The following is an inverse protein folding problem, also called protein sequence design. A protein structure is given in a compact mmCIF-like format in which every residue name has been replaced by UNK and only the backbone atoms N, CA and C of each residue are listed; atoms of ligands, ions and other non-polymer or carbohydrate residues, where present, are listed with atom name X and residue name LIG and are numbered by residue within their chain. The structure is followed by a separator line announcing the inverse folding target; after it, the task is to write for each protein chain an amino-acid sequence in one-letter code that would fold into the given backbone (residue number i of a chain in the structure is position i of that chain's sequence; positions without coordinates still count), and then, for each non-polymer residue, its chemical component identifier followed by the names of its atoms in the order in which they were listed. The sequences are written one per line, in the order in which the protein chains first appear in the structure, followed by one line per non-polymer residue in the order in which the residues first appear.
data_IF_544052975533
#
_entry.id   IF_544052975533
#
_cell.length_a   1.000
_cell.length_b   1.000
_cell.length_c   1.000
_cell.angle_alpha   90.00
_cell.angle_beta   90.00
_cell.angle_gamma   90.00
#
_symmetry.space_group_name_H-M   'P 1'
#
loop_
_entity.id
_entity.type
_entity.pdbx_description
1 polymer ?
#
# COMPACT_ATOMS: atom_id res chain seq x y z
N UNK A 1 -13.10 12.95 -13.27
CA UNK A 1 -11.74 12.63 -14.94
C UNK A 1 -10.63 11.78 -13.95
N UNK A 2 -9.97 10.55 -13.98
CA UNK A 2 -9.07 10.45 -13.88
C UNK A 2 -7.71 11.36 -14.62
N UNK A 3 -7.38 11.79 -13.32
CA UNK A 3 -5.83 12.72 -13.30
C UNK A 3 -4.82 11.27 -13.61
N UNK A 4 -4.02 11.45 -14.73
CA UNK A 4 -3.18 10.45 -15.07
C UNK A 4 -1.94 11.21 -14.75
N UNK A 5 -1.11 10.01 -13.64
CA UNK A 5 0.41 10.29 -13.29
C UNK A 5 1.20 10.83 -14.75
N UNK A 6 1.63 11.50 -14.55
CA UNK A 6 2.74 12.18 -15.46
C UNK A 6 3.97 11.77 -14.63
N UNK A 7 4.77 11.13 -15.36
CA UNK A 7 6.09 11.16 -14.57
C UNK A 7 7.13 11.96 -14.53
N UNK A 8 6.64 13.14 -14.50
CA UNK A 8 8.05 14.57 -13.99
C UNK A 8 7.68 15.12 -12.76
N UNK A 9 6.87 15.20 -12.09
CA UNK A 9 6.53 15.36 -10.67
C UNK A 9 6.02 14.60 -9.76
N UNK A 10 6.62 12.97 -9.30
CA UNK A 10 6.87 12.55 -8.77
C UNK A 10 6.25 12.59 -7.12
N UNK A 11 6.70 13.72 -7.49
CA UNK A 11 7.14 14.70 -5.61
C UNK A 11 4.95 14.80 -5.05
N UNK A 12 4.63 15.92 -5.89
CA UNK A 12 3.43 16.43 -6.10
C UNK A 12 2.79 15.43 -5.88
N UNK A 13 2.72 14.66 -7.19
CA UNK A 13 1.88 13.75 -7.50
C UNK A 13 1.33 12.46 -6.14
N UNK A 14 2.61 12.41 -5.62
CA UNK A 14 2.37 11.42 -4.11
C UNK A 14 2.17 12.07 -3.24
N UNK A 15 1.97 13.86 -3.04
CA UNK A 15 1.21 14.87 -1.83
C UNK A 15 -0.54 14.52 -2.30
N UNK A 16 -0.66 14.95 -3.55
CA UNK A 16 -2.37 14.27 -4.30
C UNK A 16 -2.90 13.32 -3.70
N UNK A 17 -2.24 12.36 -4.54
CA UNK A 17 -2.38 10.99 -3.57
C UNK A 17 -2.72 10.75 -2.56
N UNK A 18 -2.45 11.11 -1.17
CA UNK A 18 -1.87 11.31 0.15
C UNK A 18 -3.18 12.22 0.42
N UNK A 19 -3.40 13.09 -0.22
CA UNK A 19 -4.61 14.17 -0.02
C UNK A 19 -6.07 13.52 -0.31
N UNK A 20 -6.02 12.94 -1.44
CA UNK A 20 -7.08 12.09 -1.51
C UNK A 20 -7.07 11.03 -0.44
N UNK A 21 -6.10 10.15 -0.13
CA UNK A 21 -6.75 9.21 0.96
C UNK A 21 -6.85 10.18 2.66
N UNK A 22 -6.17 10.58 2.77
CA UNK A 22 -6.69 12.41 3.90
C UNK A 22 -7.98 12.30 4.00
N UNK A 23 -8.68 12.47 3.07
CA UNK A 23 -10.24 12.55 2.43
C UNK A 23 -11.52 11.57 2.39
N UNK A 24 -10.45 10.28 3.37
CA UNK A 24 -10.78 9.38 3.11
C UNK A 24 -10.99 8.49 1.60
N UNK A 25 -10.86 9.14 0.80
CA UNK A 25 -11.29 8.73 -0.59
C UNK A 25 -10.20 7.28 -1.45
N UNK A 26 -9.98 7.09 -2.23
CA UNK A 26 -9.62 5.94 -3.04
C UNK A 26 -8.91 5.87 -4.02
N UNK A 27 -7.17 5.59 -4.25
CA UNK A 27 -6.59 6.37 -5.56
C UNK A 27 -5.63 5.02 -5.85
N UNK A 28 -5.02 5.27 -7.37
CA UNK A 28 -5.08 3.66 -8.26
C UNK A 28 -3.38 4.53 -8.52
N UNK A 29 -2.79 3.77 -8.11
CA UNK A 29 -1.03 3.93 -8.09
C UNK A 29 -0.32 3.84 -9.12
N UNK A 30 0.68 3.93 -9.39
CA UNK A 30 1.88 3.40 -10.42
C UNK A 30 3.12 2.80 -9.53
N UNK A 31 2.87 1.51 -9.65
CA UNK A 31 4.39 0.69 -9.02
C UNK A 31 4.90 0.00 -10.03
N UNK A 32 6.40 -0.12 -9.57
CA UNK A 32 7.48 -1.19 -10.72
C UNK A 32 7.07 -2.53 -10.49
N UNK A 33 6.14 -3.26 -9.62
CA UNK A 33 5.21 -4.55 -9.46
C UNK A 33 3.76 -4.70 -10.01
N UNK A 34 3.37 -3.61 -10.33
CA UNK A 34 1.63 -3.28 -10.72
C UNK A 34 1.32 -2.02 -10.71
N UNK A 35 0.02 -1.68 -10.96
CA UNK A 35 -1.03 -0.78 -10.37
C UNK A 35 -1.46 -1.17 -9.36
N UNK A 36 -1.42 -0.44 -8.20
CA UNK A 36 -2.58 -0.38 -6.83
C UNK A 36 -3.71 0.38 -6.79
N UNK A 37 -4.29 -0.23 -5.97
CA UNK A 37 -5.40 0.38 -5.29
C UNK A 37 -5.35 0.77 -3.73
N UNK A 38 -5.23 1.71 -3.59
CA UNK A 38 -5.09 2.32 -1.68
C UNK A 38 -5.92 3.16 -1.27
N UNK A 39 -5.82 3.08 0.18
CA UNK A 39 -6.62 4.07 0.77
C UNK A 39 -6.26 3.67 2.09
N UNK A 40 -7.17 4.58 3.17
CA UNK A 40 -6.60 3.89 4.67
C UNK A 40 -7.88 4.13 5.95
N UNK A 41 -9.10 4.53 5.33
CA UNK A 41 -10.20 4.38 6.21
C UNK A 41 -11.21 3.31 5.80
N UNK A 42 -11.89 3.33 6.70
CA UNK A 42 -13.33 1.75 6.65
C UNK A 42 -13.55 2.51 5.36
N UNK A 43 -14.16 3.69 5.11
CA UNK A 43 -14.90 4.26 3.44
C UNK A 43 -14.35 3.54 2.72
N UNK A 44 -13.24 4.09 2.60
CA UNK A 44 -12.27 3.50 1.20
C UNK A 44 -11.65 2.14 1.01
N UNK A 45 -10.70 1.29 2.27
CA UNK A 45 -11.17 -0.27 2.47
C UNK A 45 -12.55 -0.76 1.57
N UNK A 46 -13.79 -0.66 2.55
CA UNK A 46 -14.65 -1.33 1.79
C UNK A 46 -14.88 -1.18 0.57
N UNK A 47 -14.63 -0.16 0.04
CA UNK A 47 -14.50 0.32 -1.73
C UNK A 47 -13.50 -0.56 -2.27
N UNK A 48 -12.31 -0.33 -1.79
CA UNK A 48 -11.50 -1.30 -2.78
C UNK A 48 -11.94 -3.08 -2.54
N UNK A 49 -12.31 -3.38 -1.13
CA UNK A 49 -12.90 -4.70 -1.25
C UNK A 49 -14.06 -4.91 -1.96
N UNK A 50 -15.05 -3.94 -2.22
CA UNK A 50 -16.22 -4.27 -3.13
C UNK A 50 -15.94 -3.85 -4.53
N UNK A 51 -14.99 -3.28 -5.05
CA UNK A 51 -15.04 -2.55 -6.22
C UNK A 51 -13.83 -3.98 -7.14
N UNK A 52 -13.03 -4.94 -6.06
CA UNK A 52 -12.14 -6.00 -6.53
C UNK A 52 -13.09 -7.28 -6.22
N UNK A 53 -14.30 -7.30 -6.22
CA UNK A 53 -14.57 -8.59 -5.70
C UNK A 53 -13.64 -9.39 -4.92
N UNK A 54 -13.35 -8.75 -3.34
CA UNK A 54 -12.49 -9.02 -2.57
C UNK A 54 -12.47 -10.00 -1.60
N UNK A 55 -12.65 -11.08 -1.17
CA UNK A 55 -12.82 -11.74 -0.22
C UNK A 55 -11.97 -11.25 1.34
N UNK A 56 -12.98 -10.66 2.28
CA UNK A 56 -12.10 -10.20 3.66
C UNK A 56 -11.24 -11.03 4.50
N UNK A 57 -10.89 -12.76 3.67
CA UNK A 57 -9.85 -13.63 4.15
C UNK A 57 -8.72 -12.98 3.82
N UNK A 58 -8.22 -11.85 2.82
CA UNK A 58 -7.24 -11.43 1.91
C UNK A 58 -7.16 -10.18 2.38
N UNK A 59 -6.28 -10.04 3.39
CA UNK A 59 -6.05 -8.76 3.69
C UNK A 59 -5.67 -7.89 3.20
N UNK A 60 -5.82 -6.67 3.47
CA UNK A 60 -4.74 -5.23 2.62
C UNK A 60 -3.32 -5.13 2.78
N UNK A 61 -2.56 -5.26 2.14
CA UNK A 61 -1.16 -4.79 2.75
C UNK A 61 -0.69 -3.27 2.76
N UNK A 62 0.23 -3.08 3.49
CA UNK A 62 0.68 -1.67 4.16
C UNK A 62 1.59 -1.58 2.80
N UNK A 63 2.02 -0.22 2.54
CA UNK A 63 2.92 0.58 1.80
C UNK A 63 3.99 1.32 2.51
N UNK A 64 5.04 0.68 2.52
CA UNK A 64 5.96 1.06 3.68
C UNK A 64 7.59 1.32 3.04
N UNK A 65 8.54 1.58 4.20
CA UNK A 65 9.74 1.83 3.45
C UNK A 65 10.54 1.02 4.85
N UNK A 66 11.90 0.62 4.27
CA UNK A 66 12.73 0.10 5.60
C UNK A 66 12.81 0.60 6.91
N UNK A 67 12.80 1.68 7.28
CA UNK A 67 12.88 2.12 8.18
C UNK A 67 11.89 2.13 9.28
N UNK A 68 10.30 2.18 8.63
CA UNK A 68 8.97 2.20 9.10
C UNK A 68 9.00 0.89 9.40
N UNK A 69 9.37 -0.45 8.38
CA UNK A 69 9.61 -1.52 8.88
C UNK A 69 10.16 -2.22 9.91
N UNK A 70 11.20 -1.95 10.15
CA UNK A 70 11.91 -1.78 11.48
C UNK A 70 11.44 -1.73 13.09
N UNK A 71 10.42 -0.43 12.72
CA UNK A 71 10.02 -0.05 13.75
C UNK A 71 8.78 -1.01 13.78
N UNK A 72 7.96 -1.31 13.33
CA UNK A 72 6.62 -2.27 13.21
C UNK A 72 6.92 -3.82 12.78
N UNK A 73 7.40 -4.40 12.20
CA UNK A 73 7.52 -5.74 11.99
C UNK A 73 8.65 -6.11 12.98
N UNK A 74 7.76 -7.41 13.61
CA UNK A 74 8.62 -8.21 14.45
C UNK A 74 9.90 -8.82 13.60
N UNK A 75 11.27 -9.07 12.98
CA UNK A 75 11.62 -9.82 12.58
C UNK A 75 13.28 -10.09 12.85
N UNK A 76 14.08 -11.15 12.82
CA UNK A 76 15.23 -11.28 13.64
C UNK A 76 16.23 -11.02 12.86
N UNK A 77 17.21 -10.41 13.36
CA UNK A 77 18.62 -9.57 12.65
C UNK A 77 18.83 -10.44 11.49
N UNK A 78 19.46 -11.57 10.89
CA UNK A 78 19.62 -12.17 10.04
C UNK A 78 18.46 -11.88 9.04
N UNK A 79 17.00 -11.91 8.88
CA UNK A 79 16.29 -11.66 8.09
C UNK A 79 16.19 -10.17 7.47
N UNK A 80 16.80 -9.34 8.41
CA UNK A 80 17.26 -7.86 8.19
C UNK A 80 17.91 -7.88 7.05
N UNK A 81 18.79 -8.29 7.13
CA UNK A 81 20.30 -8.42 5.78
C UNK A 81 19.85 -8.95 4.87
N UNK A 82 18.64 -10.00 4.76
CA UNK A 82 18.28 -10.85 3.28
C UNK A 82 17.21 -9.67 2.64
N UNK A 83 17.07 -8.74 3.48
CA UNK A 83 15.95 -7.88 3.32
C UNK A 83 16.41 -6.31 2.65
N UNK A 84 17.77 -6.09 3.31
CA UNK A 84 18.64 -4.76 2.93
C UNK A 84 19.29 -5.55 1.05
N UNK A 85 19.80 -6.60 1.32
CA UNK A 85 20.35 -7.15 0.20
C UNK A 85 18.93 -6.73 -1.05
N UNK A 86 17.80 -7.85 -1.04
CA UNK A 86 16.64 -7.28 -1.41
C UNK A 86 16.72 -5.77 -1.89
N UNK A 87 16.23 -5.27 -1.07
CA UNK A 87 15.86 -3.19 -1.69
C UNK A 87 17.09 -2.63 -1.74
N UNK A 88 18.28 -2.69 -1.05
CA UNK A 88 19.24 -1.85 -1.49
C UNK A 88 20.67 -2.01 -2.19
N UNK A 89 21.15 -3.36 -2.17
CA UNK A 89 21.92 -3.85 -3.03
C UNK A 89 21.50 -4.17 -4.54
N UNK A 90 20.26 -5.00 -4.50
CA UNK A 90 19.97 -5.02 -5.74
C UNK A 90 18.30 -4.29 -6.02
N UNK A 91 18.18 -3.28 -5.50
CA UNK A 91 17.21 -2.35 -5.84
C UNK A 91 16.06 -2.97 -6.56
N UNK A 92 15.56 -4.40 -5.76
CA UNK A 92 14.16 -5.02 -5.83
C UNK A 92 12.76 -4.71 -4.97
N UNK A 93 11.99 -4.35 -5.76
CA UNK A 93 11.18 -4.87 -4.78
C UNK A 93 10.60 -5.77 -3.71
N UNK A 94 10.10 -5.87 -2.38
CA UNK A 94 9.89 -7.09 -1.65
C UNK A 94 8.72 -6.45 -0.96
N UNK A 95 7.68 -7.63 -0.59
CA UNK A 95 7.09 -7.38 -0.35
C UNK A 95 7.50 -8.52 1.91
N UNK A 96 7.34 -8.31 2.72
CA UNK A 96 7.45 -9.13 4.23
C UNK A 96 5.77 -9.42 4.82
N UNK A 97 5.66 -10.47 4.81
CA UNK A 97 4.72 -10.87 6.26
C UNK A 97 5.54 -11.26 7.24
N UNK A 98 4.87 -10.58 8.47
CA UNK A 98 5.68 -10.82 10.10
C UNK A 98 4.92 -10.57 11.11
N UNK A 99 5.17 -11.13 12.53
CA UNK A 99 4.11 -10.43 13.33
C UNK A 99 4.63 -8.94 13.60
N UNK A 100 4.03 -7.90 14.12
CA UNK A 100 4.04 -6.40 14.07
C UNK A 100 3.68 -6.16 15.49
N UNK A 101 4.24 -4.50 15.50
CA UNK A 101 3.65 -4.11 16.72
C UNK A 101 2.61 -3.18 16.57
N UNK A 102 1.16 -3.46 17.45
CA UNK A 102 -0.03 -2.99 17.08
C UNK A 102 -0.07 -1.90 17.51
N UNK A 103 1.05 -1.32 18.61
CA UNK A 103 0.72 -0.27 19.49
C UNK A 103 1.37 0.82 19.00
N UNK A 104 2.46 0.67 18.00
CA UNK A 104 3.35 1.74 16.84
C UNK A 104 2.38 2.95 16.60
N UNK A 105 2.74 3.97 16.68
CA UNK A 105 2.18 5.18 16.36
C UNK A 105 1.37 5.72 15.27
N UNK A 106 2.08 4.98 14.21
CA UNK A 106 1.46 4.80 12.47
C UNK A 106 0.05 4.30 13.01
N UNK A 107 -0.50 3.62 13.85
CA UNK A 107 -1.86 2.60 14.14
C UNK A 107 -2.48 3.25 14.86
N UNK A 108 -2.34 4.45 15.40
CA UNK A 108 -2.63 5.44 16.81
C UNK A 108 -4.52 5.53 16.05
N UNK A 109 -5.02 6.11 15.04
CA UNK A 109 -5.71 6.65 14.20
C UNK A 109 -6.04 5.94 13.55
N UNK A 110 -5.75 4.67 13.24
CA UNK A 110 -6.23 3.59 11.98
C UNK A 110 -7.59 2.95 12.74
N UNK A 111 -8.89 2.96 12.10
CA UNK A 111 -9.99 2.63 12.33
C UNK A 111 -9.86 0.86 12.40
N UNK A 112 -10.15 0.47 14.00
CA UNK A 112 -10.25 -1.36 13.99
C UNK A 112 -10.41 -2.39 13.20
N UNK A 113 -11.49 -1.85 12.44
CA UNK A 113 -12.16 -2.62 11.41
C UNK A 113 -11.14 -2.52 10.17
N UNK A 114 -10.66 -1.27 9.81
CA UNK A 114 -9.15 -1.78 8.71
C UNK A 114 -8.11 -2.29 9.30
N UNK A 115 -7.61 -1.51 10.05
CA UNK A 115 -6.92 -3.06 11.17
C UNK A 115 -6.61 -4.36 10.93
N UNK A 116 -8.14 -4.81 11.40
CA UNK A 116 -8.30 -6.34 10.95
C UNK A 116 -8.19 -6.82 9.69
N UNK A 117 -9.14 -5.97 9.08
CA UNK A 117 -8.90 -6.26 7.16
C UNK A 117 -8.02 -6.03 6.79
N UNK A 118 -6.49 -5.35 6.90
CA UNK A 118 -5.24 -5.47 6.69
C UNK A 118 -3.89 -5.89 7.26
N UNK A 119 -4.76 -7.34 8.35
CA UNK A 119 -3.92 -8.22 8.89
C UNK A 119 -4.59 -9.55 8.95
N UNK A 120 -3.56 -10.66 8.89
CA UNK A 120 -4.27 -11.60 9.44
C UNK A 120 -3.25 -12.81 10.56
N UNK A 121 -3.68 -13.00 11.35
CA UNK A 121 -2.98 -14.06 12.37
C UNK A 121 -1.89 -13.09 12.98
N UNK A 122 -2.01 -12.09 13.41
CA UNK A 122 -1.38 -11.24 14.00
C UNK A 122 -0.04 -10.88 13.09
N UNK A 123 0.14 -10.74 11.97
CA UNK A 123 0.82 -10.51 10.65
C UNK A 123 0.56 -9.53 9.99
N UNK A 124 1.17 -8.39 9.91
CA UNK A 124 0.73 -7.67 8.45
C UNK A 124 2.22 -7.45 7.30
N UNK A 125 1.54 -7.45 6.00
CA UNK A 125 2.18 -7.66 4.84
C UNK A 125 2.69 -5.86 4.40
N UNK A 126 3.59 -5.82 4.52
CA UNK A 126 4.62 -4.84 4.29
C UNK A 126 5.27 -4.88 3.18
N UNK A 127 4.71 -3.92 1.92
CA UNK A 127 5.72 -3.49 0.61
C UNK A 127 6.77 -2.70 0.73
N UNK A 128 7.79 -3.27 -0.28
CA UNK A 128 8.90 -2.01 0.36
C UNK A 128 9.52 -1.47 -1.25
N UNK A 129 10.54 -1.15 -1.50
CA UNK A 129 10.95 -0.73 -2.37
C UNK A 129 10.35 -1.08 -4.03
N UNK A 130 8.99 -0.47 -3.95
CA UNK A 130 7.97 -0.97 -5.14
C UNK A 130 8.05 0.14 -6.08
N UNK A 131 9.20 0.72 -6.41
CA UNK A 131 9.28 1.61 -7.76
C UNK A 131 9.34 3.42 -6.77
N UNK A 132 9.91 4.76 -7.62
CA UNK A 132 9.81 6.01 -7.60
C UNK A 132 8.67 6.52 -6.63
N UNK A 133 8.16 6.06 -7.66
CA UNK A 133 6.61 6.54 -6.83
C UNK A 133 6.43 6.25 -5.51
N UNK A 134 6.09 5.12 -5.69
CA UNK A 134 5.78 4.60 -3.94
C UNK A 134 7.04 4.68 -3.02
N UNK A 135 8.21 4.72 -3.05
CA UNK A 135 9.47 5.14 -2.59
C UNK A 135 9.08 6.78 -1.71
N UNK A 136 8.59 7.37 -2.70
CA UNK A 136 7.77 9.28 -2.61
C UNK A 136 6.93 8.97 -1.32
N UNK A 137 6.14 8.31 -2.03
CA UNK A 137 4.66 8.98 -1.04
C UNK A 137 4.74 8.16 0.18
N UNK A 138 5.52 6.86 0.40
CA UNK A 138 5.98 6.76 1.77
C UNK A 138 6.66 7.22 2.44
N UNK A 139 7.19 8.09 2.23
CA UNK A 139 8.38 9.34 2.92
C UNK A 139 7.18 10.29 3.75
N UNK A 140 6.33 10.66 2.46
CA UNK A 140 5.55 11.64 2.66
C UNK A 140 4.29 10.82 4.01
N UNK A 141 3.74 9.83 3.76
CA UNK A 141 2.94 9.20 4.62
C UNK A 141 3.57 8.68 6.13
N UNK A 142 4.78 8.49 6.09
CA UNK A 142 5.34 8.47 7.25
C UNK A 142 5.32 9.59 8.08
N UNK A 143 5.92 10.54 7.73
CA UNK A 143 5.69 12.30 8.22
C UNK A 143 4.26 12.85 8.73
N UNK A 144 3.63 12.06 8.15
CA UNK A 144 2.05 12.55 8.27
C UNK A 144 1.29 11.34 9.34
N UNK A 145 2.27 10.48 9.92
CA UNK A 145 1.89 9.53 10.71
C UNK A 145 0.44 8.24 10.37
N UNK A 146 0.72 8.36 8.76
CA UNK A 146 -1.09 7.88 7.67
C UNK A 146 -0.75 7.12 7.48
N UNK A 147 -0.57 5.18 7.46
CA UNK A 147 -0.57 4.55 7.02
C UNK A 147 -1.76 4.39 5.67
N UNK A 148 -0.53 4.07 4.41
CA UNK A 148 -1.10 3.83 3.09
C UNK A 148 -1.59 2.16 3.32
N UNK A 149 -2.74 1.51 2.57
CA UNK A 149 -2.94 0.33 2.82
C UNK A 149 -3.86 -0.03 1.43
N UNK A 150 -3.70 -1.28 1.00
CA UNK A 150 -3.95 -1.20 -0.33
C UNK A 150 -3.86 -2.71 -0.74
N UNK A 151 -3.81 -3.50 -1.85
CA UNK A 151 -4.21 -4.14 -2.65
C UNK A 151 -3.48 -3.48 -4.72
N UNK A 152 -3.10 -4.98 -4.91
CA UNK A 152 -3.00 -4.61 -6.48
C UNK A 152 -4.29 -4.00 -7.03
N UNK A 153 -4.35 -3.32 -8.45
CA UNK A 153 -5.43 -2.19 -8.64
C UNK A 153 -6.08 -3.56 -9.73
N UNK A 154 -6.75 -4.39 -9.43
CA UNK A 154 -7.05 -6.05 -10.11
C UNK A 154 -8.41 -6.05 -9.59
N UNK A 155 -9.52 -7.00 -10.51
CA UNK A 155 -10.32 -7.86 -10.01
C UNK A 155 -9.62 -8.80 -9.03
N UNK A 156 -10.60 -9.44 -8.01
CA UNK A 156 -9.59 -10.53 -7.16
C UNK A 156 -9.46 -12.20 -8.36
N UNK A 157 -8.26 -12.48 -8.04
CA UNK A 157 -8.03 -13.42 -9.34
C UNK A 157 -8.07 -13.29 -10.92
N UNK A 158 -7.59 -12.30 -10.94
CA UNK A 158 -7.58 -11.58 -12.73
C UNK A 158 -5.73 -11.45 -12.84
N UNK A 159 -5.17 -11.58 -12.13
CA UNK A 159 -3.61 -11.01 -12.25
C UNK A 159 -3.26 -9.86 -12.00
N UNK A 160 -2.30 -9.38 -11.50
CA UNK A 160 -2.01 -7.70 -12.05
C UNK A 160 -1.77 -7.23 -12.96
N UNK A 161 -1.98 -5.99 -13.04
CA UNK A 161 -2.40 -5.02 -14.10
C UNK A 161 -0.92 -4.46 -14.09
N UNK A 162 -0.21 -3.81 -15.55
CA UNK A 162 0.81 -3.50 -15.87
C UNK A 162 0.31 -2.50 -16.71
N UNK A 163 -0.67 -2.35 -17.42
CA UNK A 163 -0.90 -1.00 -17.76
C UNK A 163 -2.30 -0.24 -17.42
N UNK A 164 -2.61 0.77 -17.38
CA UNK A 164 -4.48 1.51 -16.47
C UNK A 164 -5.05 1.43 -17.44
N UNK A 165 -5.14 0.87 -18.40
CA UNK A 165 -6.03 0.91 -19.48
C UNK A 165 -6.41 -0.64 -19.40
N UNK A 166 -5.84 -2.00 -18.80
CA UNK A 166 -5.79 -3.02 -18.22
C UNK A 166 -6.56 -3.42 -17.43
N UNK A 167 -7.03 -1.80 -16.26
CA UNK A 167 -7.40 -2.62 -15.28
C UNK A 167 -9.19 -2.41 -15.45
N UNK A 168 -9.55 -2.95 -14.76
CA UNK A 168 -10.63 -3.79 -14.41
C UNK A 168 -11.68 -2.55 -14.55
N UNK A 169 -13.00 -2.47 -15.07
CA UNK A 169 -13.74 -0.98 -14.73
C UNK A 169 -14.44 -0.80 -13.40
N UNK A 170 -14.59 -1.96 -12.89
CA UNK A 170 -15.19 -1.70 -11.35
C UNK A 170 -14.13 -1.26 -10.82
N UNK A 171 -12.89 -1.45 -10.59
CA UNK A 171 -11.72 -1.10 -9.95
C UNK A 171 -11.02 0.28 -10.22
N UNK A 172 -11.32 0.88 -11.44
CA UNK A 172 -11.43 2.46 -11.84
C UNK A 172 -12.08 2.74 -11.33
N UNK A 173 -13.48 2.43 -11.50
CA UNK A 173 -14.84 3.32 -11.17
C UNK A 173 -14.80 3.31 -9.55
N UNK A 174 -13.94 2.50 -8.82
CA UNK A 174 -13.68 2.36 -7.47
C UNK A 174 -13.24 3.74 -6.87
N UNK A 175 -12.20 4.27 -7.76
CA UNK A 175 -11.20 5.52 -7.23
C UNK A 175 -11.81 7.00 -7.59
N UNK A 176 -11.00 7.90 -6.82
CA UNK A 176 -11.55 9.12 -6.71
C UNK A 176 -10.55 10.11 -7.76
#
# INVERSE_FOLDING_TARGET
MINRVVAEDVVEQSKQVLEIISAEGVAIIPLDVAYAIVGNSKKSIETIFRCKNRSFEKPSGMFSNYELLKEIQIIDAWKHEIIKAVIFDNNLPMSTVAPFRRDHPMFKNVDSWVLKNSTKIGTLDMLLNAGKFHNEMTKHSIKLEMPVLGSSANTSLTGSKYNLDDIDPPVINGAD
#
